data_IF_679305603574
#
_entry.id   IF_679305603574
#
_cell.length_a   1.000
_cell.length_b   1.000
_cell.length_c   1.000
_cell.angle_alpha   90.00
_cell.angle_beta   90.00
_cell.angle_gamma   90.00
#
_symmetry.space_group_name_H-M   'P 1'
#
loop_
_entity.id
_entity.type
_entity.pdbx_description
1 polymer ?
#
# COMPACT_ATOMS: atom_id res chain seq x y z
N UNK A 1 -4.14 -14.32 4.97
CA UNK A 1 -2.92 -13.38 4.55
C UNK A 1 -3.71 -11.97 4.42
N UNK A 2 -3.15 -10.94 4.51
CA UNK A 2 -3.10 -9.83 4.85
C UNK A 2 -3.80 -9.11 3.43
N UNK A 3 -3.75 -9.64 2.06
CA UNK A 3 -4.65 -9.75 1.09
C UNK A 3 -5.87 -9.90 1.24
N UNK A 4 -6.24 -11.22 1.83
CA UNK A 4 -7.63 -11.95 1.92
C UNK A 4 -8.21 -11.12 3.26
N UNK A 5 -7.74 -10.23 4.13
CA UNK A 5 -7.99 -9.53 5.44
C UNK A 5 -8.62 -8.24 4.43
N UNK A 6 -7.88 -7.57 3.76
CA UNK A 6 -8.42 -6.14 2.79
C UNK A 6 -9.24 -6.60 2.16
N UNK A 7 -9.58 -7.68 0.90
CA UNK A 7 -10.47 -8.15 0.45
C UNK A 7 -11.66 -8.02 1.12
N UNK A 8 -11.90 -9.15 2.10
CA UNK A 8 -13.04 -9.08 3.38
C UNK A 8 -13.65 -7.81 3.74
N UNK A 9 -12.80 -6.84 3.67
CA UNK A 9 -13.25 -5.61 4.47
C UNK A 9 -13.45 -4.64 3.36
N UNK A 10 -13.41 -4.73 2.18
CA UNK A 10 -13.87 -4.68 0.73
C UNK A 10 -15.31 -5.24 0.84
N UNK A 11 -15.50 -5.92 0.97
CA UNK A 11 -16.71 -6.36 0.73
C UNK A 11 -18.05 -6.49 1.91
N UNK A 12 -17.15 -5.66 2.97
CA UNK A 12 -17.88 -5.63 3.92
C UNK A 12 -18.37 -4.00 3.50
N UNK A 13 -17.72 -3.41 3.36
CA UNK A 13 -18.02 -2.16 2.89
C UNK A 13 -18.44 -1.44 1.73
N UNK A 14 -18.32 -2.56 0.41
CA UNK A 14 -19.02 -2.66 -0.76
C UNK A 14 -18.27 -1.96 -2.07
N UNK A 15 -16.98 -1.66 -0.91
CA UNK A 15 -15.82 -0.85 -2.23
C UNK A 15 -14.99 -1.74 -2.69
N UNK A 16 -14.66 -1.64 -4.29
CA UNK A 16 -13.75 -2.47 -4.67
C UNK A 16 -12.05 -2.24 -3.99
N UNK A 17 -11.82 -3.53 -4.47
CA UNK A 17 -10.09 -3.47 -3.81
C UNK A 17 -9.34 -2.48 -4.64
N UNK A 18 -9.87 -2.22 -5.90
CA UNK A 18 -8.97 -1.22 -7.29
C UNK A 18 -9.09 -0.05 -6.82
N UNK A 19 -10.19 0.05 -6.03
CA UNK A 19 -10.16 1.78 -5.39
C UNK A 19 -9.58 1.82 -3.83
N UNK A 20 -8.69 1.45 -3.63
CA UNK A 20 -8.19 0.93 -2.61
C UNK A 20 -6.92 1.33 -2.54
N UNK A 21 -6.26 1.91 -2.00
CA UNK A 21 -4.50 2.11 -1.55
C UNK A 21 -3.84 1.25 -0.48
N UNK A 22 -2.72 0.60 -0.92
CA UNK A 22 -2.17 -0.48 0.31
C UNK A 22 -0.68 0.04 0.87
N UNK A 23 -0.12 0.24 1.66
CA UNK A 23 0.43 0.70 2.28
C UNK A 23 1.74 -0.52 2.72
N UNK A 24 3.04 -0.59 2.61
CA UNK A 24 3.40 -1.89 3.24
C UNK A 24 5.32 -1.63 3.18
N UNK A 25 6.07 -1.99 3.70
CA UNK A 25 7.13 -1.90 4.24
C UNK A 25 8.20 -3.79 4.14
N UNK A 26 7.13 -4.97 4.23
CA UNK A 26 7.87 -6.18 3.97
C UNK A 26 7.06 -7.32 3.28
N UNK A 27 7.71 -8.75 2.62
CA UNK A 27 7.38 -9.19 1.82
C UNK A 27 5.87 -9.65 2.32
N UNK A 28 5.43 -9.72 2.95
CA UNK A 28 4.71 -10.27 3.80
C UNK A 28 3.33 -8.85 3.14
N UNK A 29 3.74 -7.88 2.94
CA UNK A 29 2.94 -6.97 2.34
C UNK A 29 2.65 -7.52 1.29
N UNK A 30 3.21 -8.19 -0.15
CA UNK A 30 3.86 -8.25 -1.16
C UNK A 30 2.50 -8.35 -2.04
N UNK A 31 1.63 -9.52 -1.43
CA UNK A 31 0.13 -9.79 -1.68
C UNK A 31 -0.56 -8.61 -2.06
N UNK A 32 -0.98 -7.89 -1.01
CA UNK A 32 -1.83 -7.10 -0.47
C UNK A 32 -1.35 -5.49 -1.49
N UNK A 33 -0.42 -5.30 -1.78
CA UNK A 33 0.12 -4.17 -3.05
C UNK A 33 -0.02 -4.80 -4.04
N UNK A 34 -0.04 -5.60 -4.56
CA UNK A 34 -0.16 -6.54 -5.87
C UNK A 34 -1.87 -6.33 -6.42
N UNK A 35 -2.75 -7.06 -4.75
CA UNK A 35 -4.01 -7.09 -5.31
C UNK A 35 -4.99 -5.97 -5.09
N UNK A 36 -4.53 -4.82 -4.87
CA UNK A 36 -5.34 -3.21 -4.14
C UNK A 36 -5.01 -2.77 -6.12
N UNK A 37 -5.51 -1.51 -5.79
CA UNK A 37 -5.42 -0.33 -6.54
C UNK A 37 -4.08 0.01 -7.12
N UNK A 38 -3.61 0.65 -6.03
CA UNK A 38 -1.91 0.96 -5.85
C UNK A 38 -1.41 0.55 -4.29
N UNK A 39 -0.45 0.16 -4.96
CA UNK A 39 0.60 -0.65 -4.05
C UNK A 39 1.82 0.52 -3.37
N UNK A 40 1.89 0.93 -2.36
CA UNK A 40 2.74 1.56 -1.87
C UNK A 40 3.58 1.04 -1.12
N UNK A 41 5.15 1.01 -1.35
CA UNK A 41 6.10 0.83 -0.34
C UNK A 41 6.96 1.96 0.26
N UNK A 42 6.84 1.65 1.78
CA UNK A 42 7.76 2.81 2.37
C UNK A 42 9.09 2.82 2.29
N UNK A 43 9.82 3.68 2.42
CA UNK A 43 11.86 3.96 2.02
C UNK A 43 12.34 3.19 3.00
N UNK A 44 11.77 2.80 4.07
CA UNK A 44 12.71 2.34 4.62
C UNK A 44 12.57 0.14 4.53
N UNK A 45 11.42 0.16 3.81
CA UNK A 45 11.13 -1.01 3.03
C UNK A 45 11.88 -1.65 2.44
N UNK A 46 11.77 -3.35 2.47
CA UNK A 46 12.39 -4.63 1.78
C UNK A 46 12.16 -4.01 0.16
N UNK A 47 13.97 -4.19 0.26
CA UNK A 47 14.24 -3.91 -1.62
C UNK A 47 13.50 -4.70 -2.36
N UNK A 48 12.73 -5.99 -2.08
CA UNK A 48 12.02 -6.97 -3.19
C UNK A 48 10.82 -6.40 -3.47
N UNK A 49 10.15 -5.65 -1.76
CA UNK A 49 8.85 -4.61 -2.04
C UNK A 49 8.81 -3.76 -2.65
N UNK A 50 9.81 -2.58 -2.60
CA UNK A 50 10.17 -1.82 -3.58
C UNK A 50 10.00 -1.89 -4.93
N UNK A 51 10.64 -3.20 -5.28
CA UNK A 51 10.80 -3.60 -7.03
C UNK A 51 9.19 -4.11 -7.40
N UNK A 52 8.26 -4.62 -6.31
CA UNK A 52 6.92 -5.25 -6.44
C UNK A 52 5.90 -3.77 -6.18
N UNK A 53 6.56 -2.49 -5.78
CA UNK A 53 5.31 -1.61 -5.61
C UNK A 53 4.62 -0.31 -6.70
N UNK A 54 3.79 -0.69 -6.96
CA UNK A 54 3.25 0.92 -8.08
C UNK A 54 4.27 2.39 -7.60
N UNK A 55 4.67 3.01 -6.03
CA UNK A 55 4.97 3.57 -5.83
C UNK A 55 6.20 3.08 -4.36
N UNK A 56 7.37 4.07 -4.56
CA UNK A 56 7.74 3.75 -3.01
C UNK A 56 7.83 5.77 -2.54
N UNK A 57 7.59 5.46 -1.69
CA UNK A 57 7.34 6.74 -0.40
C UNK A 57 8.69 7.19 0.16
N UNK A 58 8.78 8.01 0.84
CA UNK A 58 9.52 8.21 2.12
C UNK A 58 10.11 7.25 3.40
N UNK A 59 11.02 7.24 3.89
CA UNK A 59 10.98 6.34 4.81
C UNK A 59 9.84 6.73 5.93
N UNK A 60 9.58 6.13 6.86
CA UNK A 60 8.35 6.17 8.38
C UNK A 60 9.25 7.67 9.24
N UNK A 61 10.56 7.97 9.28
CA UNK A 61 11.01 9.07 10.18
C UNK A 61 11.33 9.88 9.08
N UNK A 62 10.41 10.05 7.74
CA UNK A 62 10.46 11.43 6.76
C UNK A 62 9.11 11.65 6.03
N UNK A 63 8.23 11.64 7.25
CA UNK A 63 6.83 11.39 7.04
C UNK A 63 6.23 10.57 5.63
N UNK A 64 6.70 9.85 5.24
CA UNK A 64 6.67 8.77 4.36
C UNK A 64 4.91 8.86 3.68
N UNK A 65 3.98 8.85 4.92
CA UNK A 65 2.91 8.57 4.92
C UNK A 65 1.92 9.75 4.22
N UNK A 66 2.22 11.12 5.20
CA UNK A 66 1.86 12.14 4.59
C UNK A 66 2.53 12.57 3.10
N UNK A 67 3.54 12.57 2.88
CA UNK A 67 4.03 12.36 1.69
C UNK A 67 3.12 11.70 0.03
N UNK A 68 3.27 10.35 0.60
CA UNK A 68 2.36 9.73 -0.20
C UNK A 68 0.99 10.13 -0.15
N UNK A 69 -0.12 10.64 0.45
CA UNK A 69 -1.37 10.80 0.45
C UNK A 69 -1.34 12.36 -0.36
N UNK A 70 -0.10 12.79 0.50
CA UNK A 70 -0.77 14.09 -0.46
C UNK A 70 -0.02 14.03 -2.21
N UNK A 71 0.94 13.23 -2.55
CA UNK A 71 1.41 12.76 -3.90
C UNK A 71 0.13 12.02 -4.74
N UNK A 72 -0.50 11.65 -4.10
CA UNK A 72 -1.23 10.96 -4.52
C UNK A 72 -3.61 11.92 -4.10
N UNK A 73 -3.29 13.11 -3.70
CA UNK A 73 -4.69 14.11 -3.76
C UNK A 73 -5.13 13.50 -2.84
N UNK A 74 -4.91 12.71 -2.04
CA UNK A 74 -5.61 12.11 -0.42
C UNK A 74 -6.07 13.09 0.35
N UNK A 75 -4.94 13.59 0.79
CA UNK A 75 -5.26 15.04 1.71
C UNK A 75 -5.11 16.83 1.30
#
# INVERSE_FOLDING_TARGET
>A
TKAAGCRRMCDVLGVDLKDCYAFGDSMNDEAMLKECGTGICMGNGDPRLKAAADHVTSAIDEDGLIRAFTYFGLL
#
